data_IF_745684595018
#
_entry.id   IF_745684595018
#
_cell.length_a   1.000
_cell.length_b   1.000
_cell.length_c   1.000
_cell.angle_alpha   90.00
_cell.angle_beta   90.00
_cell.angle_gamma   90.00
#
_symmetry.space_group_name_H-M   'P 1'
#
loop_
_entity.id
_entity.type
_entity.pdbx_description
1 polymer ?
#
# COMPACT_ATOMS: atom_id res chain seq x y z
N UNK A 1 0.48 3.64 -6.51
CA UNK A 1 1.13 5.18 -6.71
C UNK A 1 0.94 6.29 -8.06
N UNK A 2 0.71 5.22 -9.35
CA UNK A 2 0.20 6.41 -10.21
C UNK A 2 -1.08 7.49 -10.12
N UNK A 3 -2.00 6.54 -9.70
CA UNK A 3 -3.08 7.23 -9.03
C UNK A 3 -2.81 8.81 -8.23
N UNK A 4 -1.69 8.13 -7.43
CA UNK A 4 -1.43 9.76 -6.37
C UNK A 4 -1.04 11.15 -7.19
N UNK A 5 -0.08 10.59 -8.09
CA UNK A 5 0.82 12.04 -8.38
C UNK A 5 0.67 12.01 -9.82
N UNK A 6 -0.01 10.88 -10.89
CA UNK A 6 -0.41 11.00 -12.36
C UNK A 6 -1.55 10.97 -12.62
N UNK A 7 -2.79 11.17 -11.95
CA UNK A 7 -3.51 10.67 -12.20
C UNK A 7 -4.15 9.37 -12.87
N UNK A 8 -3.05 8.19 -12.41
CA UNK A 8 -2.86 7.02 -13.33
C UNK A 8 -4.54 6.42 -12.79
N UNK A 9 -4.89 5.21 -13.27
CA UNK A 9 -5.72 4.45 -12.75
C UNK A 9 -5.60 4.05 -11.40
N UNK A 10 -6.96 3.83 -10.46
CA UNK A 10 -6.70 3.02 -8.91
C UNK A 10 -6.26 2.13 -9.43
N UNK A 11 -5.66 1.70 -8.06
CA UNK A 11 -4.72 0.59 -7.93
C UNK A 11 -6.28 -0.63 -7.89
N UNK A 12 -6.03 -1.80 -8.09
CA UNK A 12 -6.64 -2.86 -8.12
C UNK A 12 -7.08 -3.35 -6.26
N UNK A 13 -5.99 -3.17 -6.04
CA UNK A 13 -5.70 -3.58 -4.53
C UNK A 13 -6.05 -2.03 -3.65
N UNK A 14 -6.80 -1.27 -2.77
CA UNK A 14 -6.81 -0.37 -1.93
C UNK A 14 -5.68 -0.51 -1.08
N UNK A 15 -6.04 -1.44 -0.52
CA UNK A 15 -5.44 -1.96 0.76
C UNK A 15 -3.60 -1.96 0.32
N UNK A 16 -3.17 -2.39 -0.72
CA UNK A 16 -1.72 -2.25 -1.34
C UNK A 16 -1.54 -0.95 -1.83
N UNK A 17 -2.55 0.52 -1.90
CA UNK A 17 -2.04 1.60 -1.83
C UNK A 17 -1.99 2.57 -0.62
N UNK A 18 -2.60 1.59 0.24
CA UNK A 18 -2.30 2.21 2.31
C UNK A 18 -0.71 2.35 2.16
N UNK A 19 0.33 2.77 1.64
CA UNK A 19 1.19 1.98 2.48
C UNK A 19 1.60 2.31 3.75
N UNK A 20 0.88 3.68 4.33
CA UNK A 20 1.09 3.84 5.33
C UNK A 20 -0.04 2.86 7.23
N UNK A 21 -0.80 2.70 6.39
CA UNK A 21 -1.85 1.28 7.21
C UNK A 21 -2.56 2.78 7.63
N UNK A 22 -2.90 3.72 7.51
CA UNK A 22 -4.20 4.35 8.17
C UNK A 22 -5.49 4.29 7.94
N UNK A 23 -5.96 3.50 7.04
CA UNK A 23 -7.04 3.60 5.92
C UNK A 23 -7.77 4.75 5.11
N UNK A 24 -6.24 5.73 5.02
CA UNK A 24 -6.60 6.59 3.87
C UNK A 24 -6.23 6.35 2.81
N UNK A 25 -6.44 6.71 1.81
CA UNK A 25 -5.74 6.81 0.37
C UNK A 25 -5.05 8.05 0.16
N UNK A 26 -4.32 9.09 -0.08
CA UNK A 26 -3.42 9.73 0.17
C UNK A 26 -2.36 10.57 0.11
N UNK A 27 -2.02 11.48 0.34
CA UNK A 27 0.17 11.91 -0.31
C UNK A 27 0.71 10.97 0.98
N UNK A 28 -0.08 11.10 1.88
CA UNK A 28 0.99 10.10 2.74
C UNK A 28 1.40 8.51 2.54
N UNK A 29 0.93 8.22 2.16
CA UNK A 29 1.59 6.88 1.43
C UNK A 29 2.46 6.78 0.43
N UNK A 30 2.28 7.73 0.01
CA UNK A 30 3.47 8.22 -1.09
C UNK A 30 4.86 8.73 -0.54
N UNK A 31 4.22 9.44 0.77
CA UNK A 31 5.75 10.24 1.26
C UNK A 31 6.29 9.05 2.01
N UNK A 32 5.23 7.68 2.70
CA UNK A 32 6.09 6.47 3.61
C UNK A 32 6.46 5.52 2.76
N UNK A 33 6.19 5.36 1.14
CA UNK A 33 7.27 4.54 0.44
C UNK A 33 8.28 5.27 0.08
N UNK A 34 8.41 6.80 -0.17
CA UNK A 34 9.83 7.31 -0.71
C UNK A 34 10.50 7.42 0.40
N UNK A 35 10.37 7.23 1.90
CA UNK A 35 10.94 7.18 2.83
C UNK A 35 11.64 5.94 3.11
N UNK A 36 10.90 4.73 2.73
CA UNK A 36 11.65 3.43 2.82
C UNK A 36 12.29 3.14 1.46
N UNK A 37 11.96 3.75 0.28
CA UNK A 37 12.63 3.59 -0.57
C UNK A 37 14.45 4.36 -0.71
N UNK A 38 14.04 5.31 0.13
CA UNK A 38 15.49 6.69 -0.64
C UNK A 38 15.43 6.92 1.64
N UNK A 39 14.93 6.84 2.19
CA UNK A 39 15.06 7.00 3.48
C UNK A 39 15.79 6.38 4.49
N UNK A 40 15.96 5.02 3.74
CA UNK A 40 15.79 4.00 4.90
C UNK A 40 14.59 3.67 6.11
N UNK A 41 13.47 4.55 5.91
CA UNK A 41 12.01 4.00 6.41
C UNK A 41 11.81 3.40 6.53
N UNK A 42 10.57 2.66 7.37
CA UNK A 42 10.06 1.47 7.48
C UNK A 42 9.72 0.90 6.31
N UNK A 43 9.17 -0.43 5.67
CA UNK A 43 8.42 -0.81 4.74
C UNK A 43 7.19 -1.09 5.06
N UNK A 44 6.67 -1.00 3.62
CA UNK A 44 5.21 -1.01 3.60
C UNK A 44 4.84 -2.29 4.26
N UNK A 45 3.44 -2.08 4.99
CA UNK A 45 2.81 -3.23 5.79
C UNK A 45 2.64 -4.43 4.54
N UNK A 46 1.91 -5.20 4.31
CA UNK A 46 1.37 -5.92 3.41
C UNK A 46 -0.08 -5.93 3.59
N UNK A 47 -0.67 -6.03 1.97
CA UNK A 47 -0.01 -6.55 0.67
C UNK A 47 1.23 -5.15 0.43
N UNK A 48 2.01 -5.39 0.29
CA UNK A 48 2.76 -4.71 -0.57
C UNK A 48 4.08 -5.49 -1.69
N UNK A 49 4.57 -4.39 -2.30
CA UNK A 49 5.54 -4.53 -3.44
C UNK A 49 6.55 -5.51 -3.48
N UNK A 50 6.88 -6.16 -2.33
CA UNK A 50 7.40 -7.48 -2.11
C UNK A 50 6.97 -8.44 -1.54
N UNK A 51 5.97 -8.52 -0.40
CA UNK A 51 5.12 -9.36 0.36
C UNK A 51 3.65 -9.11 -0.21
N UNK A 52 2.75 -10.12 -0.40
CA UNK A 52 1.67 -9.72 -0.87
C UNK A 52 1.19 -11.10 -0.07
N UNK A 53 1.26 -11.19 1.33
CA UNK A 53 0.87 -12.18 2.21
C UNK A 53 -0.67 -11.05 2.38
N UNK A 54 -1.25 -11.58 3.08
CA UNK A 54 -2.72 -11.16 3.75
C UNK A 54 -2.41 -10.07 4.42
N UNK A 55 -2.93 -9.32 4.86
CA UNK A 55 -3.08 -8.24 5.74
C UNK A 55 -3.34 -8.22 6.64
N UNK A 56 -2.65 -8.78 8.02
CA UNK A 56 -2.40 -8.59 9.27
C UNK A 56 -2.80 -7.88 10.55
N UNK A 57 -3.66 -6.45 9.38
CA UNK A 57 -3.55 -5.39 10.12
C UNK A 57 -5.54 -5.09 10.25
N UNK A 58 -6.10 -5.82 10.66
CA UNK A 58 -7.78 -5.80 10.82
C UNK A 58 -8.14 -4.10 11.53
N UNK A 59 -6.92 -3.48 11.73
CA UNK A 59 -7.77 -1.96 12.10
C UNK A 59 -8.16 -1.04 11.03
N UNK A 60 -7.82 -1.45 10.13
CA UNK A 60 -8.71 -0.49 9.18
C UNK A 60 -9.80 -1.14 7.94
N UNK A 61 -10.58 -0.53 7.37
CA UNK A 61 -11.92 -0.46 6.63
C UNK A 61 -11.25 -1.01 5.32
N UNK A 62 -9.78 -0.98 4.64
CA UNK A 62 -9.97 -1.59 3.52
C UNK A 62 -9.57 -2.92 3.18
N UNK A 63 -10.06 -3.75 2.38
CA UNK A 63 -9.84 -4.98 2.05
C UNK A 63 -9.10 -4.83 0.99
N UNK A 64 -8.76 -5.97 0.20
CA UNK A 64 -8.11 -6.61 -1.11
C UNK A 64 -9.19 -7.55 -1.39
N UNK A 65 -10.40 -7.33 -2.18
CA UNK A 65 -11.30 -8.42 -2.60
C UNK A 65 -10.30 -9.88 -3.19
N UNK A 66 -9.03 -10.27 -3.52
CA UNK A 66 -8.36 -10.96 -3.79
C UNK A 66 -7.02 -10.74 -4.49
N UNK A 67 -5.84 -10.70 -4.40
CA UNK A 67 -4.83 -10.65 -4.92
C UNK A 67 -4.20 -12.21 -4.99
N UNK A 68 -3.91 -12.94 -6.30
CA UNK A 68 -2.63 -13.78 -6.32
C UNK A 68 -1.70 -13.78 -5.06
N UNK A 69 -1.22 -14.99 -4.26
CA UNK A 69 -0.38 -14.66 -3.60
C UNK A 69 0.84 -15.13 -4.59
N UNK A 70 1.94 -14.04 -4.35
CA UNK A 70 3.12 -14.25 -5.33
C UNK A 70 3.66 -15.65 -4.81
N UNK A 71 3.76 -16.31 -5.93
CA UNK A 71 4.69 -17.56 -6.25
C UNK A 71 5.82 -17.35 -6.32
#
# INVERSE_FOLDING_TARGET
MASLFSGGPAGVCADACDSNGDGGLNIADAIFTLAALFSSGPAPSAPGPTDCDVDGDDTDPLDCASFPPCI
#
